data_IF_237580325850
#
_entry.id   IF_237580325850
#
_cell.length_a   1.000
_cell.length_b   1.000
_cell.length_c   1.000
_cell.angle_alpha   90.00
_cell.angle_beta   90.00
_cell.angle_gamma   90.00
#
_symmetry.space_group_name_H-M   'P 1'
#
loop_
_entity.id
_entity.type
_entity.pdbx_description
1 polymer ?
#
# COMPACT_ATOMS: atom_id res chain seq x y z
N UNK A 1 -25.82 55.29 -23.52
CA UNK A 1 -25.45 54.56 -24.96
C UNK A 1 -26.50 54.64 -26.16
N UNK A 2 -25.16 55.27 -26.65
CA UNK A 2 -25.16 55.65 -27.99
C UNK A 2 -26.43 55.57 -28.57
N UNK A 3 -26.43 54.12 -29.09
CA UNK A 3 -27.77 53.14 -29.78
C UNK A 3 -28.73 53.54 -28.93
N UNK A 4 -29.24 53.50 -28.17
CA UNK A 4 -29.99 53.84 -27.41
C UNK A 4 -30.98 55.13 -28.02
N UNK A 5 -30.09 56.30 -27.67
CA UNK A 5 -30.33 57.33 -27.97
C UNK A 5 -30.69 57.62 -29.50
N UNK A 6 -29.56 57.17 -30.50
CA UNK A 6 -30.08 57.52 -31.80
C UNK A 6 -31.72 56.17 -31.63
N UNK A 7 -32.03 54.91 -31.59
CA UNK A 7 -33.23 54.71 -31.46
C UNK A 7 -34.36 55.43 -30.56
N UNK A 8 -33.98 56.19 -30.06
CA UNK A 8 -35.01 57.09 -29.22
C UNK A 8 -35.33 58.31 -30.10
N UNK A 9 -34.37 58.79 -31.11
CA UNK A 9 -34.43 59.98 -31.66
C UNK A 9 -35.31 59.51 -32.83
N UNK A 10 -34.73 58.35 -33.42
CA UNK A 10 -35.67 57.77 -34.63
C UNK A 10 -37.32 57.73 -33.80
N UNK A 11 -37.62 56.79 -33.05
CA UNK A 11 -39.01 56.66 -32.84
C UNK A 11 -39.61 58.10 -32.67
N UNK A 12 -39.00 58.74 -31.87
CA UNK A 12 -39.85 60.90 -31.94
C UNK A 12 -39.96 61.35 -33.25
N UNK A 13 -38.89 60.96 -34.28
CA UNK A 13 -39.03 61.43 -35.22
C UNK A 13 -40.22 60.59 -36.29
N UNK A 14 -40.34 59.21 -36.09
CA UNK A 14 -41.94 58.35 -36.31
C UNK A 14 -42.92 59.80 -35.90
N UNK A 15 -43.25 59.17 -34.48
CA UNK A 15 -44.10 59.22 -33.71
C UNK A 15 -44.91 61.24 -34.17
N UNK A 16 -44.07 62.22 -34.96
CA UNK A 16 -44.38 63.71 -34.69
C UNK A 16 -44.53 63.49 -36.25
N UNK A 17 -44.45 62.47 -37.40
CA UNK A 17 -44.96 62.45 -38.60
C UNK A 17 -44.75 62.33 -39.45
N UNK A 18 -43.39 62.94 -39.40
CA UNK A 18 -42.31 62.67 -40.47
C UNK A 18 -42.23 61.43 -41.87
N UNK A 19 -42.38 61.57 -42.87
CA UNK A 19 -42.98 60.55 -43.63
C UNK A 19 -41.26 60.04 -44.40
N UNK A 20 -40.65 59.07 -44.50
CA UNK A 20 -39.91 58.79 -44.75
C UNK A 20 -40.15 58.04 -46.63
N UNK A 21 -39.64 59.17 -47.64
CA UNK A 21 -39.87 58.18 -49.34
C UNK A 21 -38.55 59.33 -49.80
N UNK A 22 -37.90 58.66 -50.91
CA UNK A 22 -37.13 58.95 -51.45
C UNK A 22 -37.40 60.36 -52.35
N UNK A 23 -36.85 61.29 -52.49
CA UNK A 23 -36.80 62.73 -53.17
C UNK A 23 -36.65 64.18 -52.65
N UNK A 24 -35.43 63.83 -53.14
CA UNK A 24 -34.49 65.34 -54.07
C UNK A 24 -34.68 66.62 -53.23
N UNK A 25 -32.78 66.31 -53.15
CA UNK A 25 -31.85 67.54 -52.82
C UNK A 25 -31.81 68.23 -50.82
N UNK A 26 -31.01 67.84 -50.84
CA UNK A 26 -30.10 68.31 -49.49
C UNK A 26 -30.30 67.57 -48.43
N UNK A 27 -29.12 66.51 -48.08
CA UNK A 27 -29.11 65.35 -46.80
C UNK A 27 -29.28 65.32 -46.06
N UNK A 28 -31.23 64.28 -45.52
CA UNK A 28 -30.60 63.15 -44.95
C UNK A 28 -30.33 63.10 -44.07
N UNK A 29 -30.93 63.16 -43.17
CA UNK A 29 -30.87 62.67 -41.67
C UNK A 29 -31.30 61.62 -41.26
N UNK A 30 -32.69 61.54 -41.08
CA UNK A 30 -33.18 60.22 -40.77
C UNK A 30 -32.69 58.80 -41.83
N UNK A 31 -32.65 58.91 -43.34
CA UNK A 31 -31.81 57.53 -44.03
C UNK A 31 -30.60 57.03 -43.67
N UNK A 32 -30.00 58.26 -43.23
CA UNK A 32 -28.94 58.15 -42.71
C UNK A 32 -28.84 57.65 -41.82
N UNK A 33 -29.69 57.25 -40.31
CA UNK A 33 -29.48 57.19 -38.99
C UNK A 33 -30.20 55.53 -39.69
N UNK A 34 -30.54 55.31 -39.89
CA UNK A 34 -31.43 53.71 -40.43
C UNK A 34 -30.49 52.95 -40.79
N UNK A 35 -29.24 53.51 -41.69
CA UNK A 35 -28.15 52.97 -42.76
C UNK A 35 -27.28 53.14 -41.49
N UNK A 36 -27.16 53.89 -40.26
CA UNK A 36 -25.72 54.10 -39.26
C UNK A 36 -26.36 52.56 -38.13
N UNK A 37 -27.60 52.71 -37.76
CA UNK A 37 -27.71 51.06 -37.18
C UNK A 37 -27.76 50.11 -37.81
N UNK A 38 -27.71 49.91 -39.32
CA UNK A 38 -27.43 48.70 -40.12
C UNK A 38 -26.10 48.59 -39.97
N UNK A 39 -25.45 49.81 -39.65
CA UNK A 39 -23.55 49.63 -40.23
C UNK A 39 -23.33 49.40 -38.65
N UNK A 40 -24.18 50.06 -37.84
CA UNK A 40 -23.32 49.32 -36.25
C UNK A 40 -23.84 48.07 -36.02
N UNK A 41 -25.59 47.70 -36.39
CA UNK A 41 -25.75 45.90 -36.28
C UNK A 41 -24.60 45.09 -37.15
N UNK A 42 -23.58 45.81 -38.39
CA UNK A 42 -22.82 44.76 -39.00
C UNK A 42 -21.53 45.19 -38.52
N UNK A 43 -21.22 46.10 -37.83
CA UNK A 43 -19.93 46.25 -36.72
C UNK A 43 -20.06 45.36 -35.70
N UNK A 44 -21.04 45.46 -35.00
CA UNK A 44 -21.37 44.21 -34.04
C UNK A 44 -20.87 43.14 -34.00
N UNK A 45 -22.16 42.64 -35.20
CA UNK A 45 -21.58 41.27 -35.65
C UNK A 45 -20.20 40.43 -36.02
N UNK A 46 -19.33 41.58 -36.65
CA UNK A 46 -18.56 41.21 -37.23
C UNK A 46 -17.28 41.28 -36.22
N UNK A 47 -17.45 41.90 -35.08
CA UNK A 47 -16.78 42.19 -33.35
C UNK A 47 -16.86 40.69 -33.00
N UNK A 48 -18.49 40.68 -32.74
CA UNK A 48 -18.83 38.91 -32.44
C UNK A 48 -18.06 38.16 -32.59
N UNK A 49 -17.80 37.93 -34.17
CA UNK A 49 -17.63 37.20 -34.93
C UNK A 49 -16.13 37.13 -34.47
N UNK A 50 -15.05 38.29 -34.80
CA UNK A 50 -13.52 38.35 -34.42
C UNK A 50 -13.48 37.62 -33.44
N UNK A 51 -14.31 38.39 -31.93
CA UNK A 51 -14.23 37.40 -30.52
C UNK A 51 -14.13 35.77 -30.56
N UNK A 52 -14.99 35.35 -31.47
CA UNK A 52 -15.41 33.84 -31.76
C UNK A 52 -14.44 33.30 -32.44
N UNK A 53 -13.41 33.52 -33.35
CA UNK A 53 -12.60 33.12 -33.94
C UNK A 53 -11.32 33.09 -33.16
N UNK A 54 -10.99 34.22 -32.20
CA UNK A 54 -9.82 34.11 -31.27
C UNK A 54 -9.93 33.44 -30.25
N UNK A 55 -11.53 33.03 -29.92
CA UNK A 55 -11.35 32.58 -28.61
C UNK A 55 -11.34 30.81 -29.08
N UNK A 56 -11.60 30.57 -30.64
CA UNK A 56 -11.47 29.17 -31.14
C UNK A 56 -10.26 28.67 -31.38
N UNK A 57 -9.32 29.99 -31.71
CA UNK A 57 -8.15 29.66 -32.20
C UNK A 57 -7.07 29.22 -30.98
N UNK A 58 -7.38 30.05 -29.62
CA UNK A 58 -7.21 29.90 -28.41
C UNK A 58 -7.29 28.56 -28.05
N UNK A 59 -8.32 28.19 -28.02
CA UNK A 59 -8.77 26.86 -27.62
C UNK A 59 -8.13 25.57 -28.68
N UNK A 60 -8.01 25.43 -29.54
CA UNK A 60 -7.21 25.05 -30.55
C UNK A 60 -5.50 24.95 -30.52
N UNK A 61 -5.28 25.96 -30.28
CA UNK A 61 -3.37 26.27 -29.50
C UNK A 61 -3.53 25.00 -28.49
N UNK A 62 -4.26 25.30 -27.41
CA UNK A 62 -3.73 24.38 -26.10
C UNK A 62 -4.37 22.98 -26.34
N UNK A 63 -5.33 22.85 -27.00
CA UNK A 63 -5.71 21.51 -27.10
C UNK A 63 -4.82 20.76 -28.08
N UNK A 64 -3.97 21.27 -29.09
CA UNK A 64 -2.38 20.73 -29.94
C UNK A 64 -1.55 20.76 -28.69
N UNK A 65 -1.31 21.61 -27.81
CA UNK A 65 -0.32 21.62 -27.09
C UNK A 65 -0.23 20.69 -25.65
N UNK A 66 -1.59 20.34 -25.32
CA UNK A 66 -1.74 19.24 -23.93
C UNK A 66 -0.97 17.51 -24.65
N UNK A 67 -0.29 17.26 -23.71
CA UNK A 67 0.30 16.10 -23.56
C UNK A 67 -0.71 14.75 -22.63
N UNK A 68 -1.68 14.50 -24.05
CA UNK A 68 -2.88 13.37 -23.88
C UNK A 68 -2.09 12.06 -23.05
N UNK A 69 -0.88 11.79 -22.46
CA UNK A 69 -0.26 10.51 -21.66
C UNK A 69 -0.69 10.64 -20.30
N UNK A 70 0.29 12.22 -20.28
CA UNK A 70 0.79 12.88 -18.72
C UNK A 70 -0.18 13.68 -18.00
N UNK A 71 -1.13 14.02 -18.72
CA UNK A 71 -2.00 15.20 -18.11
C UNK A 71 -3.16 14.75 -16.75
N UNK A 72 -3.24 15.16 -16.16
CA UNK A 72 -3.83 14.85 -15.02
C UNK A 72 -6.02 15.03 -15.69
N UNK A 73 -6.78 14.33 -15.35
CA UNK A 73 -8.15 14.44 -15.61
C UNK A 73 -8.69 15.55 -15.63
N UNK A 74 -8.28 16.42 -14.65
CA UNK A 74 -8.94 17.93 -14.61
C UNK A 74 -8.21 18.50 -15.57
N UNK A 75 -7.27 19.10 -15.87
CA UNK A 75 -6.66 19.50 -16.84
C UNK A 75 -7.12 19.02 -18.26
N UNK A 76 -7.03 17.97 -18.60
CA UNK A 76 -7.42 17.11 -19.84
C UNK A 76 -8.98 17.66 -19.99
N UNK A 77 -10.14 17.63 -18.82
CA UNK A 77 -11.36 18.14 -18.83
C UNK A 77 -11.67 19.34 -19.40
N UNK A 78 -10.62 20.38 -18.54
CA UNK A 78 -10.71 21.48 -18.79
C UNK A 78 -10.14 22.07 -20.34
N UNK A 79 -9.76 21.49 -21.05
CA UNK A 79 -9.38 21.46 -22.49
C UNK A 79 -10.09 21.31 -23.37
N UNK A 80 -10.53 20.42 -22.73
CA UNK A 80 -12.29 19.67 -23.49
C UNK A 80 -13.16 20.45 -23.61
N UNK A 81 -13.72 20.99 -22.69
CA UNK A 81 -14.60 21.84 -22.21
C UNK A 81 -14.46 23.05 -22.86
N UNK A 82 -13.05 23.89 -22.92
CA UNK A 82 -12.50 25.11 -23.39
C UNK A 82 -12.94 25.19 -24.78
N UNK A 83 -12.54 23.71 -25.80
CA UNK A 83 -12.97 23.50 -27.03
C UNK A 83 -13.86 23.38 -27.08
N UNK A 84 -14.81 22.70 -26.81
CA UNK A 84 -16.23 22.38 -26.92
C UNK A 84 -17.34 23.51 -27.24
N UNK A 85 -16.99 24.31 -25.94
CA UNK A 85 -17.73 25.95 -26.25
C UNK A 85 -17.37 26.87 -26.71
N UNK A 86 -15.83 26.82 -27.61
CA UNK A 86 -15.61 27.60 -28.44
C UNK A 86 -15.58 27.04 -29.64
N UNK A 87 -15.75 25.88 -29.78
CA UNK A 87 -16.61 25.64 -31.22
C UNK A 87 -18.55 25.78 -31.42
N UNK A 88 -18.67 25.37 -30.42
CA UNK A 88 -19.93 25.41 -29.97
C UNK A 88 -20.64 27.25 -30.30
N UNK A 89 -19.81 28.56 -29.54
CA UNK A 89 -19.67 29.47 -30.11
C UNK A 89 -19.63 30.08 -31.81
N UNK A 90 -18.69 29.32 -32.09
CA UNK A 90 -18.26 29.36 -33.86
C UNK A 90 -18.68 29.09 -34.33
N UNK A 91 -19.65 27.78 -33.75
CA UNK A 91 -20.88 27.20 -34.99
C UNK A 91 -22.17 28.60 -34.98
N UNK A 92 -22.49 28.57 -33.92
CA UNK A 92 -23.71 29.65 -33.50
C UNK A 92 -23.58 31.26 -34.71
N UNK A 93 -22.44 31.32 -34.51
CA UNK A 93 -22.12 32.70 -35.39
C UNK A 93 -21.37 32.40 -36.78
N UNK A 94 -22.12 31.33 -37.14
CA UNK A 94 -21.75 30.69 -38.60
C UNK A 94 -20.73 31.17 -39.22
N UNK A 95 -18.90 30.48 -38.34
CA UNK A 95 -18.03 30.30 -38.60
C UNK A 95 -18.14 28.80 -38.84
N UNK A 96 -17.20 28.12 -39.91
CA UNK A 96 -16.97 26.67 -40.05
C UNK A 96 -15.75 26.02 -39.48
N UNK A 97 -16.19 25.02 -38.71
CA UNK A 97 -16.11 24.38 -37.66
C UNK A 97 -15.41 22.61 -38.19
N UNK A 98 -16.05 22.11 -39.23
CA UNK A 98 -15.83 20.91 -39.42
C UNK A 98 -14.45 19.90 -39.36
N UNK A 99 -13.05 20.91 -39.37
CA UNK A 99 -11.63 20.19 -38.86
C UNK A 99 -11.14 20.45 -37.64
N UNK A 100 -12.14 21.97 -36.93
CA UNK A 100 -11.87 21.82 -35.58
C UNK A 100 -12.24 20.67 -34.77
N UNK A 101 -13.78 20.60 -34.62
CA UNK A 101 -14.43 19.26 -34.00
C UNK A 101 -13.50 18.09 -33.95
N UNK A 102 -12.68 17.78 -35.11
CA UNK A 102 -11.96 16.60 -34.99
C UNK A 102 -10.51 16.25 -33.66
N UNK A 103 -10.60 17.69 -33.38
CA UNK A 103 -9.95 17.62 -31.99
C UNK A 103 -10.47 17.33 -30.61
N UNK A 104 -11.67 16.97 -30.82
CA UNK A 104 -12.45 16.99 -29.33
C UNK A 104 -11.96 14.99 -29.42
N UNK A 105 -11.92 14.49 -30.81
CA UNK A 105 -11.47 12.71 -30.51
C UNK A 105 -10.60 12.35 -29.42
N UNK A 106 -9.42 12.83 -29.99
CA UNK A 106 -8.43 12.90 -29.12
C UNK A 106 -8.55 12.58 -27.39
N UNK A 107 -9.08 14.19 -27.41
CA UNK A 107 -9.42 14.48 -26.00
C UNK A 107 -10.24 13.61 -25.26
N UNK A 108 -11.68 13.42 -25.96
CA UNK A 108 -12.56 12.53 -25.21
C UNK A 108 -12.14 11.07 -25.12
N UNK A 109 -11.12 10.67 -25.97
CA UNK A 109 -10.50 9.13 -25.86
C UNK A 109 -9.83 9.32 -24.85
N UNK A 110 -8.50 10.12 -25.00
CA UNK A 110 -7.61 10.32 -23.57
C UNK A 110 -8.40 10.48 -22.16
N UNK A 111 -9.28 10.96 -22.00
CA UNK A 111 -10.45 11.42 -21.01
C UNK A 111 -11.19 9.88 -20.59
N UNK A 112 -11.58 8.82 -21.44
CA UNK A 112 -12.40 8.19 -21.24
C UNK A 112 -11.23 6.99 -20.59
N UNK A 113 -10.16 6.89 -21.40
CA UNK A 113 -8.91 6.29 -21.18
C UNK A 113 -8.41 6.59 -19.29
N UNK A 114 -8.68 7.85 -18.79
CA UNK A 114 -8.24 8.01 -17.25
C UNK A 114 -9.43 7.70 -16.39
N UNK A 115 -10.41 8.21 -16.83
CA UNK A 115 -11.62 7.58 -15.98
C UNK A 115 -11.57 6.40 -15.72
N UNK A 116 -11.52 5.39 -16.91
CA UNK A 116 -11.03 3.81 -17.44
C UNK A 116 -10.33 3.32 -16.21
N UNK A 117 -8.70 3.69 -16.30
CA UNK A 117 -7.59 3.37 -15.40
C UNK A 117 -8.12 3.71 -14.12
N UNK A 118 -8.69 4.87 -13.47
CA UNK A 118 -9.19 5.23 -12.05
C UNK A 118 -9.85 3.85 -11.76
N UNK A 119 -10.89 4.23 -12.69
CA UNK A 119 -12.12 2.87 -12.30
C UNK A 119 -11.40 1.58 -11.81
N UNK A 120 -10.69 0.97 -12.40
CA UNK A 120 -10.00 0.10 -12.57
C UNK A 120 -9.30 -0.29 -11.67
N UNK A 121 -8.57 0.84 -11.09
CA UNK A 121 -7.76 1.15 -9.90
C UNK A 121 -8.37 1.12 -8.77
N UNK A 122 -9.47 1.78 -8.71
CA UNK A 122 -10.29 1.81 -7.65
C UNK A 122 -11.00 0.34 -7.18
N UNK A 123 -10.92 -0.14 -8.08
CA UNK A 123 -11.29 -1.78 -7.94
C UNK A 123 -10.61 -2.49 -7.45
N UNK A 124 -9.22 -2.05 -7.64
CA UNK A 124 -7.92 -3.29 -7.47
C UNK A 124 -7.75 -2.79 -5.95
N UNK A 125 -7.55 -1.01 -5.63
CA UNK A 125 -7.48 -0.80 -4.35
C UNK A 125 -8.74 -1.32 -3.05
N UNK A 126 -9.91 -1.91 -3.57
CA UNK A 126 -10.59 -2.07 -2.77
C UNK A 126 -10.32 -3.63 -2.52
N UNK A 127 -10.12 -4.17 -3.20
CA UNK A 127 -10.23 -5.79 -3.16
C UNK A 127 -8.40 -5.74 -2.42
N UNK A 128 -7.48 -5.03 -2.51
CA UNK A 128 -6.31 -5.48 -1.84
C UNK A 128 -6.47 -4.89 -0.65
N UNK A 129 -7.25 -3.96 -0.14
CA UNK A 129 -8.05 -3.71 1.39
C UNK A 129 -8.70 -4.72 2.10
N UNK A 130 -9.70 -5.13 1.11
CA UNK A 130 -10.53 -6.23 1.62
C UNK A 130 -9.33 -7.48 1.79
N UNK A 131 -8.56 -7.79 0.94
CA UNK A 131 -7.29 -8.77 1.52
C UNK A 131 -6.81 -8.64 2.48
N UNK A 132 -6.00 -7.12 2.89
CA UNK A 132 -5.52 -6.76 4.22
C UNK A 132 -6.35 -7.10 5.03
N UNK A 133 -7.13 -6.68 5.01
CA UNK A 133 -8.65 -6.27 6.26
C UNK A 133 -8.75 -7.40 6.77
N UNK A 134 -8.98 -8.62 6.01
CA UNK A 134 -9.10 -10.12 6.38
C UNK A 134 -8.26 -11.05 6.29
N UNK A 135 -6.73 -10.49 6.38
CA UNK A 135 -5.61 -11.17 6.72
C UNK A 135 -5.65 -10.79 8.21
N UNK A 136 -5.14 -12.47 8.49
CA UNK A 136 -4.98 -13.11 9.46
C UNK A 136 -3.35 -13.37 10.18
N UNK A 137 -3.01 -13.24 11.12
CA UNK A 137 -1.68 -13.97 11.93
C UNK A 137 -1.32 -15.21 11.50
N UNK A 138 -2.13 -15.65 11.73
CA UNK A 138 -2.03 -17.71 11.04
C UNK A 138 -1.72 -17.99 9.47
N UNK A 139 -2.11 -16.86 8.35
CA UNK A 139 -1.52 -16.84 7.42
C UNK A 139 0.06 -16.82 7.17
N UNK A 140 0.37 -16.57 8.25
CA UNK A 140 2.10 -16.57 8.68
C UNK A 140 2.78 -15.43 7.13
N UNK A 141 3.86 -14.93 8.06
CA UNK A 141 4.63 -13.89 7.65
C UNK A 141 4.66 -13.44 6.02
N UNK A 142 5.30 -14.32 5.48
CA UNK A 142 5.55 -14.38 4.56
C UNK A 142 4.53 -13.48 3.32
N UNK A 143 3.13 -14.44 3.63
CA UNK A 143 1.89 -14.04 2.69
C UNK A 143 1.40 -12.78 2.97
N UNK A 144 1.69 -12.32 4.45
CA UNK A 144 1.09 -11.28 5.02
C UNK A 144 2.26 -10.15 4.38
N UNK A 145 3.39 -10.26 3.91
CA UNK A 145 4.48 -9.15 3.58
C UNK A 145 4.05 -8.94 2.31
N UNK A 146 3.29 -9.92 1.00
CA UNK A 146 3.18 -10.27 0.20
C UNK A 146 1.91 -9.16 -0.01
N UNK A 147 0.96 -9.75 0.69
CA UNK A 147 -0.54 -8.46 0.99
C UNK A 147 0.15 -7.82 1.06
N UNK A 148 0.74 -6.98 1.85
CA UNK A 148 1.50 -5.53 2.05
C UNK A 148 1.79 -4.87 1.07
N UNK A 149 2.88 -5.87 0.48
CA UNK A 149 3.38 -4.81 -0.69
C UNK A 149 2.73 -4.84 -1.68
N UNK A 150 1.68 -5.79 -2.30
CA UNK A 150 0.59 -5.23 -3.18
C UNK A 150 -0.26 -4.16 -2.60
N UNK A 151 -1.18 -4.21 -1.62
CA UNK A 151 -1.75 -2.75 -0.98
C UNK A 151 -1.02 -1.51 -1.14
N UNK A 152 0.32 -1.57 -0.78
CA UNK A 152 0.94 -0.46 -0.68
C UNK A 152 1.43 -0.16 -2.38
N UNK A 153 1.95 -1.42 -3.13
CA UNK A 153 1.94 -0.54 -4.62
C UNK A 153 0.73 0.02 -5.17
N UNK A 154 -0.67 -0.58 -5.18
CA UNK A 154 -1.72 -0.06 -5.24
C UNK A 154 -2.02 1.62 -4.48
N UNK A 155 -1.95 1.28 -3.37
CA UNK A 155 -1.79 3.36 -2.60
C UNK A 155 -1.12 4.03 -3.56
N UNK A 156 0.18 3.61 -3.71
CA UNK A 156 1.08 4.50 -4.23
C UNK A 156 0.54 5.13 -5.80
N UNK A 157 0.39 3.69 -6.80
CA UNK A 157 -0.32 4.31 -8.04
C UNK A 157 -1.72 4.83 -7.95
N UNK A 158 -2.80 4.90 -6.85
CA UNK A 158 -3.65 5.52 -6.60
C UNK A 158 -3.77 7.04 -6.27
N UNK A 159 -2.50 7.08 -5.87
CA UNK A 159 -1.98 8.65 -5.13
C UNK A 159 -1.55 9.40 -6.28
N UNK A 160 -1.08 8.87 -7.27
CA UNK A 160 -0.48 9.46 -8.71
C UNK A 160 -1.93 10.07 -9.56
N UNK A 161 -2.94 8.86 -9.24
CA UNK A 161 -3.85 9.47 -10.05
C UNK A 161 -4.58 10.63 -9.07
N UNK A 162 -4.66 10.73 -7.87
CA UNK A 162 -5.71 11.79 -7.11
C UNK A 162 -7.07 10.57 -6.56
N UNK A 163 -6.72 9.51 -6.41
CA UNK A 163 -7.26 8.77 -5.86
C UNK A 163 -7.44 8.93 -4.38
N UNK A 164 -8.31 8.85 -3.43
CA UNK A 164 -8.38 9.18 -2.16
C UNK A 164 -8.03 7.95 -1.34
N UNK A 165 -6.87 7.81 -1.02
CA UNK A 165 -6.62 6.69 -0.17
C UNK A 165 -6.27 6.61 1.65
N UNK A 166 -6.62 7.91 2.21
CA UNK A 166 -6.82 7.90 3.74
C UNK A 166 -6.81 6.51 4.81
N UNK A 167 -8.30 5.44 4.28
CA UNK A 167 -8.68 4.82 5.09
C UNK A 167 -7.29 3.80 4.61
N UNK A 168 -7.08 3.19 3.55
CA UNK A 168 -6.27 2.73 2.93
C UNK A 168 -4.61 2.35 3.68
N UNK A 169 -4.44 3.81 3.76
CA UNK A 169 -3.28 3.85 4.56
C UNK A 169 -3.56 3.22 6.23
N UNK A 170 -4.60 3.41 6.96
CA UNK A 170 -4.74 2.59 8.26
C UNK A 170 -4.87 1.41 8.12
N UNK A 171 -5.65 0.80 7.04
CA UNK A 171 -5.84 -0.34 7.08
C UNK A 171 -4.06 -1.13 6.85
N UNK A 172 -2.96 -0.49 6.08
CA UNK A 172 -2.04 -0.96 5.85
C UNK A 172 -0.78 -0.48 7.14
N UNK A 173 -1.35 0.09 8.06
CA UNK A 173 -1.09 0.45 9.47
C UNK A 173 -1.54 -1.25 10.71
N UNK A 174 -2.90 -1.27 10.28
CA UNK A 174 -3.18 -2.58 10.90
C UNK A 174 -2.33 -3.65 10.68
N UNK A 175 -2.12 -3.73 9.60
CA UNK A 175 -1.58 -5.24 8.37
C UNK A 175 0.21 -5.17 8.77
N UNK A 176 0.37 -3.86 9.15
CA UNK A 176 2.07 -3.90 9.77
C UNK A 176 2.35 -4.47 11.32
N UNK A 177 1.21 -4.18 11.81
CA UNK A 177 1.02 -4.63 13.20
C UNK A 177 0.87 -6.17 13.13
N UNK A 178 0.17 -6.81 12.04
CA UNK A 178 -0.24 -8.07 11.95
C UNK A 178 0.85 -9.03 11.19
N UNK A 179 1.75 -8.30 10.57
CA UNK A 179 2.94 -8.48 10.26
C UNK A 179 3.97 -8.72 11.20
N UNK A 180 4.35 -7.76 12.34
CA UNK A 180 5.15 -7.93 13.50
C UNK A 180 4.72 -8.71 14.68
N UNK A 181 3.41 -9.18 14.49
CA UNK A 181 2.99 -10.26 15.62
C UNK A 181 3.76 -11.52 14.91
N UNK A 182 3.27 -11.68 13.80
CA UNK A 182 3.73 -12.71 13.45
C UNK A 182 5.18 -13.79 12.92
N UNK A 183 5.47 -11.83 12.79
CA UNK A 183 7.21 -12.27 12.79
C UNK A 183 7.54 -12.54 14.46
N UNK A 184 6.85 -12.58 15.53
CA UNK A 184 7.17 -12.55 16.81
C UNK A 184 7.18 -14.05 17.07
N UNK A 185 5.88 -14.53 16.31
CA UNK A 185 5.62 -16.00 16.59
C UNK A 185 6.42 -16.91 15.76
N UNK A 186 6.78 -16.50 14.38
CA UNK A 186 7.58 -17.05 14.18
C UNK A 186 9.21 -17.32 14.66
N UNK A 187 9.59 -16.09 15.22
CA UNK A 187 10.81 -16.66 15.89
C UNK A 187 10.92 -17.08 17.13
N UNK A 188 9.69 -16.93 17.90
CA UNK A 188 9.49 -18.04 19.04
C UNK A 188 9.27 -18.76 19.13
N UNK A 189 8.55 -19.43 17.65
CA UNK A 189 8.44 -21.14 17.26
C UNK A 189 9.85 -21.78 16.87
N UNK A 190 10.54 -20.74 16.25
CA UNK A 190 11.34 -21.54 15.51
C UNK A 190 13.11 -21.94 16.75
N UNK A 191 12.64 -20.57 17.65
CA UNK A 191 13.83 -20.90 18.94
C UNK A 191 12.97 -22.61 19.80
N UNK A 192 11.54 -22.23 19.64
CA UNK A 192 11.34 -23.40 20.61
C UNK A 192 11.63 -24.66 19.65
N UNK A 193 11.27 -25.10 18.44
CA UNK A 193 11.64 -26.47 17.88
C UNK A 193 12.75 -26.64 17.64
N UNK A 194 14.16 -25.78 17.65
CA UNK A 194 15.25 -25.33 17.78
C UNK A 194 15.90 -26.84 19.14
N UNK A 195 14.81 -25.87 20.09
CA UNK A 195 15.53 -26.44 21.94
C UNK A 195 14.28 -27.98 21.81
N UNK A 196 13.25 -28.46 21.15
CA UNK A 196 12.65 -29.49 21.53
C UNK A 196 13.50 -30.80 20.80
N UNK A 197 14.64 -30.42 19.69
CA UNK A 197 14.77 -30.95 18.71
C UNK A 197 16.51 -31.34 19.35
N UNK A 198 17.38 -29.91 20.14
CA UNK A 198 18.62 -30.24 20.67
C UNK A 198 18.49 -31.32 22.06
N UNK A 199 17.18 -30.69 23.06
CA UNK A 199 16.64 -32.03 23.97
C UNK A 199 16.72 -33.39 23.59
N UNK A 200 15.91 -33.43 22.81
CA UNK A 200 15.81 -34.99 22.10
C UNK A 200 17.05 -36.11 21.74
N UNK A 201 18.44 -34.95 21.28
CA UNK A 201 19.68 -35.05 20.74
C UNK A 201 20.05 -35.88 22.22
N UNK A 202 20.41 -35.23 23.13
CA UNK A 202 20.90 -35.07 24.35
C UNK A 202 19.94 -36.02 25.72
N UNK A 203 19.15 -36.46 24.82
CA UNK A 203 18.11 -37.21 25.77
C UNK A 203 18.89 -39.10 24.78
N UNK A 204 19.27 -38.99 24.39
CA UNK A 204 20.05 -40.16 23.67
C UNK A 204 21.59 -40.23 24.81
N UNK A 205 22.18 -40.08 24.70
CA UNK A 205 23.34 -39.61 25.95
C UNK A 205 23.42 -38.23 27.05
N UNK A 206 22.50 -38.76 28.07
CA UNK A 206 22.29 -37.90 29.53
C UNK A 206 23.79 -37.12 29.67
N UNK A 207 23.98 -35.75 29.87
CA UNK A 207 24.96 -35.43 30.56
C UNK A 207 24.18 -34.21 31.39
N UNK A 208 24.25 -34.40 32.40
CA UNK A 208 24.16 -33.52 33.44
C UNK A 208 23.54 -32.33 33.65
N UNK A 209 25.01 -31.64 33.32
CA UNK A 209 25.30 -30.02 33.09
C UNK A 209 24.65 -29.52 31.94
N UNK A 210 24.45 -30.23 30.59
CA UNK A 210 23.82 -29.90 29.31
C UNK A 210 22.38 -30.15 29.63
N UNK A 211 21.95 -31.10 30.42
CA UNK A 211 20.43 -31.27 30.36
C UNK A 211 19.78 -30.15 31.67
N UNK A 212 20.23 -29.86 32.19
CA UNK A 212 20.52 -28.07 33.03
C UNK A 212 20.19 -27.02 32.52
N UNK A 213 20.95 -27.07 31.48
CA UNK A 213 21.14 -25.74 30.75
C UNK A 213 19.39 -25.89 29.80
N UNK A 214 19.62 -26.76 29.38
CA UNK A 214 18.68 -27.12 27.98
C UNK A 214 17.49 -26.56 28.59
N UNK A 215 16.75 -27.40 30.35
CA UNK A 215 15.70 -27.27 30.61
C UNK A 215 15.58 -25.62 31.38
N UNK A 216 16.45 -24.87 31.33
CA UNK A 216 16.11 -23.82 32.23
C UNK A 216 16.01 -22.73 30.60
N UNK A 217 16.89 -23.33 29.69
CA UNK A 217 16.50 -22.83 27.99
C UNK A 217 15.05 -22.90 27.57
N UNK A 218 14.71 -23.79 28.22
CA UNK A 218 13.60 -24.80 27.34
C UNK A 218 12.25 -23.69 28.11
N UNK A 219 11.78 -24.22 29.29
CA UNK A 219 10.99 -23.54 29.73
C UNK A 219 11.41 -21.63 29.58
N UNK A 220 12.20 -21.16 29.73
CA UNK A 220 12.77 -19.55 28.51
C UNK A 220 11.59 -19.06 27.76
N UNK A 221 11.74 -20.71 26.55
CA UNK A 221 11.05 -20.87 25.22
C UNK A 221 10.17 -20.95 25.04
N UNK A 222 9.66 -21.49 26.60
CA UNK A 222 7.86 -21.96 26.53
C UNK A 222 7.11 -20.88 26.51
N UNK A 223 7.55 -19.95 27.76
CA UNK A 223 7.36 -18.87 28.48
C UNK A 223 7.34 -17.44 27.39
N UNK A 224 8.20 -17.67 26.19
CA UNK A 224 7.93 -16.48 25.33
C UNK A 224 7.37 -17.05 24.21
N UNK A 225 7.22 -18.21 23.73
CA UNK A 225 5.91 -18.92 22.94
C UNK A 225 4.71 -18.21 23.20
N UNK A 226 4.04 -18.65 24.38
CA UNK A 226 2.70 -18.33 25.48
C UNK A 226 2.35 -17.05 24.79
N UNK A 227 3.49 -15.61 25.47
CA UNK A 227 3.50 -14.68 25.18
C UNK A 227 3.19 -14.45 23.73
N UNK A 228 3.41 -15.09 22.71
CA UNK A 228 3.68 -14.35 21.66
C UNK A 228 2.47 -14.96 20.98
N UNK A 229 1.30 -15.63 21.69
CA UNK A 229 0.26 -16.62 21.48
C UNK A 229 0.58 -17.90 20.73
N UNK A 230 1.87 -18.28 20.81
CA UNK A 230 1.87 -19.78 20.51
C UNK A 230 1.07 -20.89 21.11
N UNK A 231 0.75 -21.63 20.57
CA UNK A 231 0.32 -23.10 21.54
C UNK A 231 1.29 -24.00 22.15
N UNK A 232 1.84 -23.74 23.51
CA UNK A 232 2.64 -25.00 24.29
C UNK A 232 2.67 -25.71 24.71
N UNK A 233 1.12 -26.26 24.52
CA UNK A 233 0.61 -27.70 25.32
C UNK A 233 1.42 -28.97 25.00
N UNK A 234 1.87 -29.00 24.31
CA UNK A 234 2.33 -30.26 23.84
C UNK A 234 3.99 -30.64 24.24
N UNK A 235 4.10 -29.28 24.77
CA UNK A 235 5.58 -29.67 25.48
C UNK A 235 5.83 -29.95 27.02
N UNK A 236 4.55 -30.26 27.34
CA UNK A 236 4.39 -31.47 29.05
C UNK A 236 5.12 -32.21 28.76
N UNK A 237 4.93 -33.32 27.84
CA UNK A 237 5.95 -34.45 27.60
C UNK A 237 6.66 -34.57 27.84
N UNK A 238 7.38 -33.45 26.66
CA UNK A 238 8.75 -33.20 26.56
C UNK A 238 9.78 -32.52 28.04
N UNK A 239 8.77 -31.99 28.73
CA UNK A 239 9.08 -31.39 29.81
C UNK A 239 9.67 -32.62 30.75
N UNK A 240 8.77 -33.47 31.11
CA UNK A 240 8.46 -34.40 31.95
C UNK A 240 10.05 -35.56 31.63
N UNK A 241 9.78 -35.63 30.57
CA UNK A 241 11.09 -36.75 30.01
C UNK A 241 12.25 -36.01 30.51
N UNK A 242 12.61 -34.42 30.02
CA UNK A 242 13.71 -33.47 30.41
C UNK A 242 14.01 -33.91 31.74
N UNK A 243 12.91 -33.54 32.91
CA UNK A 243 13.23 -33.61 34.29
C UNK A 243 13.40 -35.38 34.46
N UNK A 244 12.21 -36.01 33.97
CA UNK A 244 13.72 -38.11 33.94
C UNK A 244 14.94 -38.35 33.65
N UNK A 245 15.14 -37.32 32.81
CA UNK A 245 16.60 -37.92 32.11
C UNK A 245 17.75 -36.84 33.36
N UNK A 246 17.34 -35.77 33.45
CA UNK A 246 18.00 -34.97 34.93
C UNK A 246 18.35 -36.04 36.06
N UNK A 247 17.01 -35.96 36.67
CA UNK A 247 17.31 -36.88 37.93
C UNK A 247 18.23 -38.60 37.46
N UNK A 248 17.63 -39.20 36.84
CA UNK A 248 18.92 -40.63 36.43
C UNK A 248 20.25 -39.81 36.36
N UNK A 249 20.27 -38.91 35.74
CA UNK A 249 21.66 -38.31 35.50
C UNK A 249 22.35 -38.05 36.44
N UNK A 250 21.73 -37.24 37.83
CA UNK A 250 22.12 -37.20 39.10
C UNK A 250 22.63 -38.19 39.59
N UNK A 251 22.08 -39.21 40.06
CA UNK A 251 21.66 -40.32 40.49
C UNK A 251 23.70 -41.25 39.99
N UNK A 252 22.93 -41.35 38.56
CA UNK A 252 24.51 -41.53 37.88
C UNK A 252 25.79 -40.94 38.43
N UNK A 253 25.39 -39.44 38.61
CA UNK A 253 27.22 -38.63 38.83
C UNK A 253 27.09 -38.62 40.34
N UNK A 254 26.13 -39.40 41.22
CA UNK A 254 26.30 -39.11 42.60
C UNK A 254 26.77 -40.59 42.95
N UNK A 255 26.41 -41.73 42.08
CA UNK A 255 27.18 -43.20 42.23
C UNK A 255 28.70 -43.14 42.06
N UNK A 256 28.71 -42.69 40.72
CA UNK A 256 29.93 -42.42 40.18
C UNK A 256 30.71 -41.72 40.92
N UNK A 257 30.51 -40.32 41.91
CA UNK A 257 31.34 -39.57 42.94
C UNK A 257 31.48 -40.79 44.06
N UNK A 258 30.57 -41.58 44.19
CA UNK A 258 31.06 -42.43 45.44
C UNK A 258 31.91 -43.32 45.71
N UNK A 259 31.56 -44.04 44.10
CA UNK A 259 32.34 -45.19 43.92
C UNK A 259 33.88 -44.82 43.56
N UNK A 260 34.22 -43.29 43.12
CA UNK A 260 35.78 -42.78 43.33
C UNK A 260 35.84 -42.58 44.10
N UNK A 261 35.21 -42.21 45.19
CA UNK A 261 35.76 -41.96 46.88
C UNK A 261 36.20 -43.52 47.58
N UNK A 262 35.27 -44.27 46.82
CA UNK A 262 35.48 -45.74 47.63
C UNK A 262 37.05 -46.34 46.49
N UNK A 263 37.16 -45.92 45.41
CA UNK A 263 38.31 -46.53 44.34
C UNK A 263 39.51 -46.09 45.15
N UNK A 264 39.52 -44.90 45.87
CA UNK A 264 40.63 -43.76 46.26
C UNK A 264 40.93 -44.56 47.77
N UNK A 265 39.94 -44.99 48.44
CA UNK A 265 40.23 -45.51 50.01
C UNK A 265 40.95 -46.68 49.52
N UNK A 266 40.45 -47.71 48.31
CA UNK A 266 40.93 -49.29 48.10
C UNK A 266 42.33 -49.14 48.08
N UNK A 267 42.57 -48.09 47.13
CA UNK A 267 44.53 -47.55 46.21
C UNK A 267 45.23 -47.05 47.36
N UNK A 268 44.35 -46.11 48.61
CA UNK A 268 45.57 -45.99 49.76
C UNK A 268 45.61 -47.33 51.29
N UNK A 269 45.23 -47.85 51.15
CA UNK A 269 44.44 -49.25 51.66
C UNK A 269 45.94 -50.02 50.84
N UNK A 270 45.98 -50.30 49.58
CA UNK A 270 46.91 -50.90 48.82
C UNK A 270 48.42 -51.07 49.33
N UNK A 271 48.64 -49.37 49.46
CA UNK A 271 50.00 -48.99 50.10
C UNK A 271 50.43 -49.25 51.32
N UNK A 272 50.94 -50.60 51.58
CA UNK A 272 52.10 -50.86 52.63
C UNK A 272 51.52 -52.34 52.83
N UNK A 273 50.29 -52.86 52.32
CA UNK A 273 49.69 -54.26 52.37
C UNK A 273 51.00 -55.26 52.27
N UNK A 274 51.74 -56.26 52.96
CA UNK A 274 52.38 -57.37 52.85
C UNK A 274 51.91 -58.63 52.51
N UNK A 275 50.74 -58.52 53.25
CA UNK A 275 49.79 -59.92 53.32
C UNK A 275 49.36 -60.15 52.02
N UNK A 276 49.64 -61.45 51.09
CA UNK A 276 49.35 -61.97 50.02
C UNK A 276 47.59 -62.59 49.60
N UNK A 277 47.53 -62.71 50.93
CA UNK A 277 45.52 -63.08 50.94
C UNK A 277 44.83 -61.51 51.37
N UNK A 278 45.39 -60.30 51.60
CA UNK A 278 45.25 -59.55 51.85
C UNK A 278 44.92 -59.00 50.39
N UNK A 279 45.66 -59.09 49.34
CA UNK A 279 46.47 -58.15 48.44
C UNK A 279 45.49 -59.06 47.75
N UNK A 280 44.94 -60.16 46.94
CA UNK A 280 44.30 -60.81 46.52
C UNK A 280 42.66 -60.63 46.98
N UNK A 281 42.25 -60.36 47.55
CA UNK A 281 40.70 -59.58 48.19
C UNK A 281 40.94 -58.17 47.29
N UNK A 282 41.98 -57.20 47.79
CA UNK A 282 41.67 -56.28 47.40
C UNK A 282 41.95 -55.95 45.85
N UNK A 283 42.54 -56.41 44.68
CA UNK A 283 42.50 -56.74 43.21
C UNK A 283 40.96 -57.53 42.80
N UNK A 284 40.22 -58.16 43.92
CA UNK A 284 38.61 -58.74 43.32
C UNK A 284 38.20 -57.53 43.54
N UNK A 285 38.31 -56.62 44.55
CA UNK A 285 37.44 -55.48 45.28
C UNK A 285 37.56 -54.60 43.67
N UNK A 286 38.84 -54.02 43.42
CA UNK A 286 38.88 -53.05 42.26
C UNK A 286 38.66 -53.75 41.03
N UNK A 287 38.84 -55.36 40.66
CA UNK A 287 38.21 -55.82 39.31
C UNK A 287 36.01 -55.57 39.22
N UNK A 288 35.90 -55.52 41.11
CA UNK A 288 34.42 -55.74 40.78
C UNK A 288 33.71 -53.69 40.68
N UNK A 289 35.06 -53.13 40.70
CA UNK A 289 34.19 -51.38 40.74
C UNK A 289 34.60 -51.09 39.25
N UNK A 290 34.78 -52.17 38.36
CA UNK A 290 35.56 -51.84 37.37
C UNK A 290 34.09 -52.15 36.09
N UNK A 291 33.53 -53.20 36.26
CA UNK A 291 32.09 -53.24 35.70
C UNK A 291 30.63 -52.79 35.58
#
# INVERSE_FOLDING_TARGET
>A
DFREELLKTIDNAKKVGLQVSEGLLWRTFLDVDQRILDDLDEAEALAERMDAEDQLLVAKKEAKSIDLKTVDESSLQKVRDNLGSALERAKNIGISIEWDEKLLVPLERALAKVIQEKSDLSKALEAFSDSAQSASVEEGLEKLKEIRKNLNSVISRSQELGINTAENQVILGELTEKIEKAGEQNKAGSRLDKLRARIKDNLVKPHLKTLLILQKSFQSAIERSELAGLDVTHNEDLSSELATAIAVAREKADAERQLNIVRRKVDSISIGIESTAVKNVIEKLKAAMTL
#
